data_IF_409180470652
#
_entry.id   IF_409180470652
#
_cell.length_a   1.000
_cell.length_b   1.000
_cell.length_c   1.000
_cell.angle_alpha   90.00
_cell.angle_beta   90.00
_cell.angle_gamma   90.00
#
_symmetry.space_group_name_H-M   'P 1'
#
loop_
_entity.id
_entity.type
_entity.pdbx_description
1 polymer ?
#
# COMPACT_ATOMS: atom_id res chain seq x y z
N UNK A 1 7.36 0.73 -15.80
CA UNK A 1 6.99 -0.44 -14.23
C UNK A 1 7.16 -2.13 -15.49
N UNK A 2 8.20 -2.77 -14.55
CA UNK A 2 8.72 -3.66 -15.38
C UNK A 2 8.12 -4.70 -14.10
N UNK A 3 8.52 -6.04 -14.73
CA UNK A 3 8.16 -7.24 -13.72
C UNK A 3 9.16 -7.67 -12.74
N UNK A 4 10.12 -6.86 -12.49
CA UNK A 4 10.78 -6.78 -11.26
C UNK A 4 10.20 -6.16 -10.24
N UNK A 5 10.09 -4.64 -10.55
CA UNK A 5 9.21 -3.48 -9.80
C UNK A 5 8.43 -4.57 -8.81
N UNK A 6 7.55 -5.19 -9.70
CA UNK A 6 6.38 -5.57 -8.78
C UNK A 6 6.72 -6.83 -8.25
N UNK A 7 7.80 -7.77 -8.54
CA UNK A 7 8.23 -8.78 -7.48
C UNK A 7 8.66 -8.08 -6.33
N UNK A 8 9.88 -7.08 -6.21
CA UNK A 8 10.52 -6.36 -5.32
C UNK A 8 9.10 -5.74 -4.08
N UNK A 9 8.03 -4.87 -4.72
CA UNK A 9 6.91 -4.81 -4.17
C UNK A 9 6.50 -5.71 -3.34
N UNK A 10 6.03 -6.77 -3.89
CA UNK A 10 5.25 -7.88 -3.39
C UNK A 10 5.93 -8.75 -2.26
N UNK A 11 7.31 -8.89 -2.78
CA UNK A 11 8.30 -8.94 -0.92
C UNK A 11 8.69 -8.36 -0.20
N UNK A 12 8.84 -6.85 -0.70
CA UNK A 12 8.17 -5.87 0.59
C UNK A 12 7.06 -5.78 1.38
N UNK A 13 5.72 -6.07 0.52
CA UNK A 13 4.56 -6.25 1.09
C UNK A 13 4.14 -7.48 2.19
N UNK A 14 4.71 -8.51 1.46
CA UNK A 14 4.96 -9.86 2.17
C UNK A 14 5.64 -9.70 3.68
N UNK A 15 6.77 -8.90 3.89
CA UNK A 15 7.47 -8.88 5.22
C UNK A 15 7.10 -7.80 5.96
N UNK A 16 6.48 -6.52 5.09
CA UNK A 16 5.61 -5.62 5.94
C UNK A 16 4.20 -6.42 7.11
N UNK A 17 3.67 -7.37 6.17
CA UNK A 17 2.81 -8.29 6.92
C UNK A 17 3.35 -9.06 7.56
N UNK A 18 4.28 -9.70 7.44
CA UNK A 18 4.73 -10.58 8.73
C UNK A 18 5.16 -10.00 10.25
N UNK A 19 4.88 -8.34 10.11
CA UNK A 19 5.25 -7.39 11.29
C UNK A 19 4.19 -7.20 11.47
N UNK A 20 3.25 -7.15 11.12
CA UNK A 20 1.81 -6.57 11.86
C UNK A 20 1.58 -6.33 13.31
N UNK A 21 2.15 -8.06 13.87
CA UNK A 21 2.01 -8.74 14.76
C UNK A 21 2.83 -7.64 15.82
N UNK A 22 4.14 -7.23 15.46
CA UNK A 22 4.88 -6.56 16.24
C UNK A 22 4.76 -5.21 16.03
N UNK A 23 3.72 -4.52 15.62
CA UNK A 23 3.54 -3.35 15.80
C UNK A 23 3.31 -2.40 17.09
N UNK A 24 3.62 -1.79 18.05
CA UNK A 24 3.71 -1.10 19.48
C UNK A 24 2.53 -0.19 19.21
N UNK A 25 1.58 -0.77 19.89
CA UNK A 25 0.56 0.43 19.92
C UNK A 25 0.00 0.60 21.68
N UNK A 26 1.28 0.74 22.36
CA UNK A 26 1.21 1.15 24.28
C UNK A 26 1.22 2.37 24.28
N UNK A 27 0.97 3.41 23.19
CA UNK A 27 1.36 4.78 23.36
C UNK A 27 0.53 5.46 21.83
N UNK A 28 -0.03 7.28 22.29
CA UNK A 28 -0.29 7.69 21.28
C UNK A 28 -0.37 7.69 19.94
N UNK A 29 0.85 6.95 19.51
CA UNK A 29 1.37 6.76 18.42
C UNK A 29 1.90 5.60 18.11
N UNK A 30 1.46 4.74 16.92
CA UNK A 30 1.73 3.35 16.83
C UNK A 30 3.19 3.51 16.73
N UNK A 31 4.37 3.05 16.90
CA UNK A 31 5.39 2.54 16.30
C UNK A 31 5.70 1.03 15.76
N UNK A 32 6.29 1.34 14.28
CA UNK A 32 6.24 0.87 13.24
C UNK A 32 7.16 0.04 13.08
N UNK A 33 7.38 -1.59 12.75
CA UNK A 33 8.97 -2.02 12.51
C UNK A 33 9.42 -1.68 10.98
N UNK A 34 10.39 -1.78 11.03
CA UNK A 34 11.22 -1.40 9.78
C UNK A 34 10.86 -1.49 8.41
N UNK A 35 10.27 -2.62 8.38
CA UNK A 35 9.62 -3.55 6.73
C UNK A 35 8.41 -3.04 6.99
N UNK A 36 7.64 -2.06 7.83
CA UNK A 36 6.49 -1.60 7.79
C UNK A 36 6.52 -0.37 6.82
N UNK A 37 7.59 0.12 7.80
CA UNK A 37 8.25 1.49 7.47
C UNK A 37 8.91 2.04 5.72
N UNK A 38 9.30 0.36 5.36
CA UNK A 38 10.09 0.47 4.14
C UNK A 38 9.27 -0.04 3.06
N UNK A 39 8.00 -0.59 3.65
CA UNK A 39 7.04 -0.78 2.36
C UNK A 39 6.35 0.05 2.33
N UNK A 40 6.08 1.21 2.85
CA UNK A 40 4.88 2.54 2.88
C UNK A 40 6.26 3.39 2.79
N UNK A 41 7.70 3.57 2.70
CA UNK A 41 8.39 4.40 1.81
C UNK A 41 8.61 4.15 0.00
N UNK A 42 9.10 2.87 -0.06
CA UNK A 42 8.24 2.05 -1.44
C UNK A 42 7.51 2.53 -2.61
N UNK A 43 6.13 2.82 -1.44
CA UNK A 43 4.99 3.56 -1.87
C UNK A 43 4.88 4.74 -2.60
N UNK A 44 6.29 5.02 -1.98
CA UNK A 44 6.72 6.64 -2.21
C UNK A 44 7.65 7.01 -3.11
N UNK A 45 7.92 6.16 -3.91
CA UNK A 45 8.90 6.07 -4.94
C UNK A 45 8.30 5.87 -6.54
N UNK A 46 9.19 5.92 -7.18
CA UNK A 46 9.38 5.65 -8.80
C UNK A 46 9.32 4.01 -8.44
N UNK A 47 8.35 3.26 -9.31
CA UNK A 47 7.17 3.51 -10.10
C UNK A 47 5.86 3.51 -9.58
N UNK A 48 6.06 3.54 -8.46
CA UNK A 48 4.51 3.62 -7.66
C UNK A 48 3.89 4.57 -7.54
N UNK A 49 4.66 5.45 -6.50
CA UNK A 49 4.09 7.13 -5.80
C UNK A 49 3.62 7.65 -7.70
N UNK A 50 2.00 7.97 -7.10
CA UNK A 50 1.41 8.97 -8.17
C UNK A 50 1.06 10.59 -8.12
N UNK A 51 1.91 11.24 -7.94
CA UNK A 51 1.13 12.81 -7.58
C UNK A 51 0.22 13.48 -8.42
N UNK A 52 -0.10 12.66 -9.06
CA UNK A 52 -1.91 13.64 -9.87
C UNK A 52 -2.89 12.41 -8.97
N UNK A 53 -2.76 11.61 -8.35
CA UNK A 53 -3.59 10.89 -7.22
C UNK A 53 -4.91 11.75 -7.08
N UNK A 54 -5.87 10.68 -6.94
CA UNK A 54 -7.37 11.58 -6.31
C UNK A 54 -7.30 10.35 -5.02
N UNK A 55 -7.48 11.49 -3.85
CA UNK A 55 -7.95 11.00 -2.38
C UNK A 55 -9.43 10.70 -2.78
N UNK A 56 -9.79 11.32 -2.87
CA UNK A 56 -11.75 11.20 -3.19
C UNK A 56 -12.17 10.33 -3.90
N UNK A 57 -11.46 9.40 -4.69
CA UNK A 57 -11.57 7.99 -5.38
C UNK A 57 -11.10 6.92 -4.89
N UNK A 58 -10.23 7.02 -4.04
CA UNK A 58 -9.38 5.77 -3.31
C UNK A 58 -10.72 4.48 -3.17
N UNK A 59 -11.38 4.81 -2.48
CA UNK A 59 -12.47 4.20 -2.12
C UNK A 59 -13.37 3.49 -3.35
N UNK A 60 -13.73 3.92 -4.29
CA UNK A 60 -14.64 3.75 -5.52
C UNK A 60 -13.42 2.67 -6.21
N UNK A 61 -12.73 3.19 -6.37
CA UNK A 61 -11.42 2.16 -6.78
C UNK A 61 -11.00 0.76 -6.02
N UNK A 62 -11.05 0.71 -4.75
CA UNK A 62 -11.19 -0.09 -3.83
C UNK A 62 -12.53 -0.96 -4.14
N UNK A 63 -13.48 -0.61 -4.20
CA UNK A 63 -14.64 -1.21 -4.96
C UNK A 63 -14.86 -2.01 -6.08
N UNK A 64 -14.00 -1.32 -7.03
CA UNK A 64 -14.01 -2.11 -8.68
C UNK A 64 -12.44 -2.64 -8.52
N UNK A 65 -11.65 -2.74 -7.91
CA UNK A 65 -10.64 -3.15 -8.01
C UNK A 65 -9.91 -4.40 -8.76
N UNK A 66 -10.85 -5.27 -9.18
CA UNK A 66 -10.38 -6.09 -10.17
C UNK A 66 -10.95 -5.93 -11.58
N UNK A 67 -11.19 -4.23 -12.03
CA UNK A 67 -11.40 -3.58 -13.10
C UNK A 67 -10.46 -3.03 -13.33
N UNK A 68 -9.45 -2.06 -11.63
CA UNK A 68 -8.85 -0.64 -11.53
C UNK A 68 -7.86 -0.87 -12.64
N UNK A 69 -7.56 -0.01 -13.67
CA UNK A 69 -6.46 0.09 -14.29
C UNK A 69 -5.16 0.50 -13.41
N UNK A 70 -3.64 -0.04 -13.90
CA UNK A 70 -2.53 0.76 -13.47
C UNK A 70 -1.98 1.90 -12.58
N UNK A 71 -2.73 2.91 -13.31
CA UNK A 71 -3.08 3.97 -12.93
C UNK A 71 -4.01 4.01 -11.87
N UNK A 72 -4.67 3.61 -11.52
CA UNK A 72 -5.74 3.61 -10.16
C UNK A 72 -5.28 2.82 -9.01
N UNK A 73 -4.32 1.77 -9.48
CA UNK A 73 -4.15 1.13 -8.25
C UNK A 73 -2.95 2.08 -7.74
N UNK A 74 -2.10 2.55 -8.70
CA UNK A 74 -1.22 3.28 -8.31
C UNK A 74 -1.56 4.51 -7.27
N UNK A 75 -2.39 5.43 -7.63
CA UNK A 75 -3.48 5.94 -7.10
C UNK A 75 -3.70 5.76 -5.65
N UNK A 76 -4.11 4.09 -5.20
CA UNK A 76 -4.66 3.48 -4.17
C UNK A 76 -3.31 3.31 -3.47
N UNK A 77 -2.13 3.17 -4.07
CA UNK A 77 -1.17 2.52 -3.29
C UNK A 77 -0.46 4.15 -2.75
N UNK A 78 -0.81 5.42 -3.92
CA UNK A 78 -0.15 6.20 -3.01
C UNK A 78 -0.79 6.74 -1.59
N UNK A 79 -2.16 6.48 -1.85
CA UNK A 79 -3.16 6.99 -0.65
C UNK A 79 -2.98 6.24 0.78
N UNK A 80 -2.76 4.97 0.28
CA UNK A 80 -2.29 3.95 1.66
C UNK A 80 -1.25 4.49 2.26
N UNK A 81 -0.01 4.76 1.61
CA UNK A 81 1.41 5.47 1.76
C UNK A 81 1.19 6.85 2.51
N UNK A 82 0.35 7.66 2.28
CA UNK A 82 0.20 8.74 2.60
C UNK A 82 -0.94 8.92 3.94
N UNK A 83 -1.87 7.91 4.14
CA UNK A 83 -2.79 7.69 5.04
C UNK A 83 -2.27 8.57 6.30
N UNK A 84 -1.39 7.90 7.05
CA UNK A 84 -0.39 8.49 8.28
C UNK A 84 -0.37 9.57 8.54
N UNK A 85 -0.20 10.52 7.39
CA UNK A 85 -0.15 12.18 7.44
C UNK A 85 -1.61 12.61 7.71
N UNK A 86 -2.55 11.94 7.50
CA UNK A 86 -3.81 12.60 7.81
C UNK A 86 -4.36 11.93 9.26
N UNK A 87 -4.21 10.85 9.87
CA UNK A 87 -5.02 10.07 11.21
C UNK A 87 -3.85 9.05 11.61
N UNK A 88 -2.95 9.45 12.79
CA UNK A 88 -2.66 8.42 13.25
C UNK A 88 -2.77 6.76 13.56
N UNK A 89 -2.21 6.01 13.24
CA UNK A 89 -2.76 5.25 13.00
C UNK A 89 -3.31 4.33 11.46
N UNK A 90 -3.37 5.18 11.12
CA UNK A 90 -3.83 4.63 9.74
C UNK A 90 -3.29 3.88 8.88
N UNK A 91 -1.78 3.26 8.97
CA UNK A 91 -1.46 2.09 8.09
C UNK A 91 -1.28 0.93 8.67
N UNK A 92 -1.56 1.26 10.27
CA UNK A 92 -2.10 -0.32 11.38
C UNK A 92 -3.50 -0.83 10.56
N UNK A 93 -4.59 0.20 10.59
CA UNK A 93 -5.81 -0.07 10.21
C UNK A 93 -5.59 -0.66 8.84
N UNK A 94 -5.01 -0.22 7.87
CA UNK A 94 -4.70 -0.69 6.28
C UNK A 94 -4.54 -2.02 6.50
N UNK A 95 -3.42 -1.89 7.40
CA UNK A 95 -2.47 -3.67 7.45
C UNK A 95 -3.11 -4.86 8.28
N UNK A 96 -4.12 -4.63 9.25
CA UNK A 96 -4.62 -5.22 9.90
C UNK A 96 -6.08 -5.58 9.03
N UNK A 97 -6.79 -5.04 8.35
CA UNK A 97 -7.45 -5.18 7.60
C UNK A 97 -7.33 -5.45 6.42
N UNK A 98 -5.89 -5.90 5.61
CA UNK A 98 -5.43 -6.31 4.86
C UNK A 98 -5.88 -5.27 3.49
N UNK A 99 -5.45 -4.29 3.66
CA UNK A 99 -6.98 -3.59 2.85
C UNK A 99 -5.79 -3.59 1.28
N UNK A 100 -4.85 -3.75 1.56
CA UNK A 100 -3.77 -4.01 -0.13
C UNK A 100 -3.81 -5.03 -0.63
N UNK A 101 -4.21 -6.23 0.26
CA UNK A 101 -4.36 -7.57 -0.75
C UNK A 101 -4.27 -7.93 -1.92
N UNK A 102 -6.43 -7.42 -2.32
CA UNK A 102 -6.98 -6.93 -3.72
C UNK A 102 -5.91 -6.24 -4.22
N UNK A 103 -5.12 -5.08 -3.69
CA UNK A 103 -4.54 -3.96 -4.87
C UNK A 103 -3.34 -4.65 -4.94
N UNK A 104 -2.51 -5.52 -4.57
CA UNK A 104 -1.17 -6.12 -4.96
C UNK A 104 -1.33 -7.18 -5.94
N UNK A 105 -2.65 -7.44 -5.32
CA UNK A 105 -3.02 -9.38 -6.42
C UNK A 105 -3.45 -8.42 -7.92
N UNK A 106 -4.15 -7.53 -7.97
CA UNK A 106 -4.71 -6.63 -9.47
C UNK A 106 -3.44 -5.89 -10.05
N UNK A 107 -2.53 -6.04 -8.92
CA UNK A 107 -0.74 -5.68 -9.79
C UNK A 107 -0.07 -6.81 -10.18
N UNK A 108 -0.11 -7.42 -9.62
CA UNK A 108 0.36 -8.92 -10.05
C UNK A 108 -0.04 -9.08 -11.76
N UNK A 109 -2.10 -9.08 -11.76
CA UNK A 109 -2.48 -9.50 -13.22
C UNK A 109 -2.11 -8.49 -14.03
N UNK A 110 -1.63 -7.25 -13.78
CA UNK A 110 -1.56 -6.33 -14.79
C UNK A 110 -0.14 -6.19 -15.25
N UNK A 111 0.74 -7.04 -14.63
CA UNK A 111 2.23 -7.28 -15.09
C UNK A 111 2.24 -8.19 -15.67
N UNK A 112 1.66 -9.25 -15.92
CA UNK A 112 1.85 -10.57 -17.03
C UNK A 112 1.11 -10.19 -18.12
N UNK A 113 0.49 -8.89 -18.18
CA UNK A 113 -0.37 -8.79 -19.56
C UNK A 113 0.61 -7.90 -20.12
#
# INVERSE_FOLDING_TARGET
MNVKDVKDLVSAYNSAMSEVPNIDKSDHYPVYPDEISEFMRILQLDPWIANDYKPVRTREILDTIESASIKEVRWVLTAAARSERFGDGSWVKILEEKMLDPVIKRLQVLSVS
#
